data_IF_012166120467
#
_entry.id   IF_012166120467
#
_cell.length_a   1.000
_cell.length_b   1.000
_cell.length_c   1.000
_cell.angle_alpha   90.00
_cell.angle_beta   90.00
_cell.angle_gamma   90.00
#
_symmetry.space_group_name_H-M   'P 1'
#
loop_
_entity.id
_entity.type
_entity.pdbx_description
1 polymer ?
#
# COMPACT_ATOMS: atom_id res chain seq x y z
N UNK A 1 41.00 25.27 -15.21
CA UNK A 1 40.75 24.24 -14.84
C UNK A 1 39.41 24.00 -14.07
N UNK A 2 38.57 25.13 -13.94
CA UNK A 2 37.17 25.27 -13.12
C UNK A 2 36.03 24.65 -14.26
N UNK A 3 36.29 24.67 -15.66
CA UNK A 3 34.77 25.04 -16.69
C UNK A 3 35.06 23.46 -16.93
N UNK A 4 35.98 22.48 -16.82
CA UNK A 4 36.37 20.83 -16.89
C UNK A 4 35.50 20.37 -15.97
N UNK A 5 35.19 20.79 -14.56
CA UNK A 5 34.36 20.07 -13.45
C UNK A 5 33.24 19.78 -13.42
N UNK A 6 32.67 21.02 -14.04
CA UNK A 6 31.12 21.23 -14.70
C UNK A 6 30.68 20.89 -15.77
N UNK A 7 31.69 20.57 -16.61
CA UNK A 7 31.19 19.46 -18.05
C UNK A 7 31.10 17.88 -17.20
N UNK A 8 32.32 17.11 -16.50
CA UNK A 8 31.96 16.56 -15.94
C UNK A 8 30.29 16.01 -15.24
N UNK A 9 30.58 17.09 -13.76
CA UNK A 9 29.30 16.98 -13.18
C UNK A 9 28.56 16.98 -14.12
N UNK A 10 28.23 17.54 -15.29
CA UNK A 10 27.16 17.86 -16.02
C UNK A 10 26.45 16.43 -16.52
N UNK A 11 27.45 15.75 -16.87
CA UNK A 11 27.59 14.18 -17.68
C UNK A 11 26.93 13.38 -16.69
N UNK A 12 27.54 13.12 -15.54
CA UNK A 12 26.90 12.44 -14.32
C UNK A 12 25.35 12.69 -14.13
N UNK A 13 25.16 14.26 -13.70
CA UNK A 13 24.06 14.68 -13.27
C UNK A 13 22.70 13.54 -15.07
N UNK A 14 23.38 13.88 -15.82
CA UNK A 14 22.66 13.55 -16.87
C UNK A 14 22.74 11.67 -17.24
N UNK A 15 23.46 11.29 -17.15
CA UNK A 15 23.38 9.88 -17.42
C UNK A 15 22.90 9.56 -15.85
N UNK A 16 22.81 10.27 -15.00
CA UNK A 16 21.69 9.55 -14.03
C UNK A 16 20.36 9.96 -14.00
N UNK A 17 20.22 10.68 -15.07
CA UNK A 17 18.37 10.83 -15.45
C UNK A 17 17.79 10.30 -16.19
N UNK A 18 18.66 9.01 -16.97
CA UNK A 18 18.10 8.19 -17.78
C UNK A 18 16.69 7.09 -17.37
N UNK A 19 15.86 6.91 -16.37
CA UNK A 19 14.92 5.92 -16.01
C UNK A 19 14.13 6.12 -15.44
N UNK A 20 13.70 6.91 -15.66
CA UNK A 20 11.75 6.65 -15.64
C UNK A 20 11.53 5.55 -16.55
N UNK A 21 11.67 4.37 -16.23
CA UNK A 21 10.83 3.34 -16.32
C UNK A 21 9.99 3.11 -15.64
N UNK A 22 8.70 3.18 -16.13
CA UNK A 22 7.49 2.46 -15.37
C UNK A 22 7.79 1.55 -14.42
N UNK A 23 8.47 1.44 -13.20
CA UNK A 23 8.71 0.07 -12.50
C UNK A 23 7.94 -0.85 -12.74
N UNK A 24 6.92 -1.63 -13.28
CA UNK A 24 6.35 -2.33 -13.20
C UNK A 24 6.32 -3.50 -11.45
N UNK A 25 4.91 -3.29 -11.00
CA UNK A 25 4.99 -4.33 -9.89
C UNK A 25 4.99 -5.35 -10.36
N UNK A 26 5.67 -6.12 -9.32
CA UNK A 26 5.93 -7.76 -9.31
C UNK A 26 4.59 -8.27 -9.23
N UNK A 27 4.38 -9.33 -9.44
CA UNK A 27 3.21 -10.01 -9.61
C UNK A 27 2.52 -10.04 -7.74
N UNK A 28 3.68 -10.19 -6.99
CA UNK A 28 3.34 -10.20 -5.46
C UNK A 28 3.17 -9.18 -4.87
N UNK A 29 3.63 -7.86 -5.79
CA UNK A 29 2.77 -6.16 -5.41
C UNK A 29 2.00 -6.19 -5.85
N UNK A 30 1.26 -6.67 -6.43
CA UNK A 30 -0.26 -6.54 -7.46
C UNK A 30 -1.02 -6.98 -6.53
N UNK A 31 -0.33 -8.08 -6.23
CA UNK A 31 -1.61 -9.71 -5.32
C UNK A 31 -1.85 -8.25 -4.13
N UNK A 32 -0.59 -7.91 -3.63
CA UNK A 32 -0.77 -7.41 -1.80
C UNK A 32 -1.65 -5.92 -1.77
N UNK A 33 -1.57 -5.49 -3.06
CA UNK A 33 -1.80 -3.49 -3.17
C UNK A 33 -3.71 -4.37 -3.49
N UNK A 34 -3.84 -5.65 -4.32
CA UNK A 34 -5.73 -5.99 -4.72
C UNK A 34 -6.17 -6.77 -3.29
N UNK A 35 -5.61 -6.97 -2.44
CA UNK A 35 -5.90 -7.43 -1.43
C UNK A 35 -6.20 -6.42 -0.28
N UNK A 36 -5.24 -5.28 -0.44
CA UNK A 36 -5.87 -4.16 0.08
C UNK A 36 -7.01 -3.05 -0.36
N UNK A 37 -6.67 -3.18 -1.74
CA UNK A 37 -7.97 -2.58 -2.51
C UNK A 37 -9.24 -2.88 -2.46
N UNK A 38 -9.45 -4.58 -2.23
CA UNK A 38 -10.29 -5.34 -1.76
C UNK A 38 -10.80 -4.62 -0.43
N UNK A 39 -10.02 -4.79 0.59
CA UNK A 39 -10.17 -4.36 2.28
C UNK A 39 -10.73 -2.90 2.15
N UNK A 40 -10.49 -1.78 1.22
CA UNK A 40 -10.81 -0.44 1.28
C UNK A 40 -12.20 -0.57 0.48
N UNK A 41 -12.63 -1.56 -0.11
CA UNK A 41 -14.22 -1.63 -0.54
C UNK A 41 -14.00 -1.18 -2.07
N UNK A 42 -12.92 -1.12 -2.84
CA UNK A 42 -12.69 -0.27 -3.74
C UNK A 42 -13.49 -1.30 -5.42
N UNK A 43 -13.83 -2.51 -4.85
CA UNK A 43 -14.34 -3.87 -5.35
C UNK A 43 -16.16 -3.17 -5.62
N UNK A 44 -16.37 -2.11 -4.59
CA UNK A 44 -17.99 -1.33 -4.75
C UNK A 44 -17.96 -0.11 -6.36
N UNK A 45 -16.55 0.01 -6.53
CA UNK A 45 -16.81 1.34 -7.48
C UNK A 45 -17.13 0.71 -8.09
N UNK A 46 -18.23 1.79 -9.44
CA UNK A 46 -19.03 0.89 -10.80
C UNK A 46 -18.68 2.30 -11.35
N UNK A 47 -19.18 2.46 -12.74
CA UNK A 47 -18.27 2.95 -13.45
C UNK A 47 -19.12 4.21 -13.66
N UNK A 48 -20.46 4.22 -13.84
CA UNK A 48 -21.48 5.06 -12.59
C UNK A 48 -21.12 6.29 -11.81
N UNK A 49 -20.52 5.42 -10.83
CA UNK A 49 -20.13 6.16 -9.62
C UNK A 49 -18.77 6.75 -8.86
N UNK A 50 -17.81 6.20 -10.41
CA UNK A 50 -16.28 6.68 -9.92
C UNK A 50 -16.18 8.25 -9.80
N UNK A 51 -15.27 8.50 -8.95
CA UNK A 51 -14.52 7.74 -7.96
C UNK A 51 -14.95 7.09 -6.83
N UNK A 52 -16.25 7.28 -6.55
CA UNK A 52 -16.96 6.71 -5.45
C UNK A 52 -17.37 5.48 -5.30
N UNK A 53 -17.36 4.74 -4.14
CA UNK A 53 -18.22 3.61 -4.03
C UNK A 53 -20.00 4.23 -4.42
N UNK A 54 -20.25 3.19 -5.46
CA UNK A 54 -21.98 3.21 -5.55
C UNK A 54 -22.57 3.37 -4.55
N UNK A 55 -23.60 4.32 -4.38
CA UNK A 55 -24.56 4.74 -3.47
C UNK A 55 -25.45 2.92 -2.86
N UNK A 56 -25.37 2.59 -3.80
CA UNK A 56 -26.42 0.84 -3.59
C UNK A 56 -25.38 0.38 -2.18
N UNK A 57 -24.12 0.62 -2.44
CA UNK A 57 -23.23 -0.15 -1.10
C UNK A 57 -22.56 0.60 -0.09
N UNK A 58 -22.87 1.82 -0.50
CA UNK A 58 -22.63 2.73 1.01
C UNK A 58 -22.54 1.59 2.46
N UNK A 59 -23.51 1.42 2.64
CA UNK A 59 -24.10 0.85 4.22
C UNK A 59 -22.91 -0.53 3.92
N UNK A 60 -23.11 -1.61 2.92
CA UNK A 60 -22.12 -2.90 3.01
C UNK A 60 -21.02 -2.56 3.27
N UNK A 61 -20.19 -1.40 2.29
CA UNK A 61 -18.51 -1.26 2.88
C UNK A 61 -18.85 -0.32 3.71
N UNK A 62 -19.36 -0.13 4.54
CA UNK A 62 -18.92 0.60 5.60
C UNK A 62 -19.16 -0.86 6.77
N UNK A 63 -20.19 -1.56 6.58
CA UNK A 63 -20.14 -2.71 8.09
C UNK A 63 -19.28 -3.20 7.80
N UNK A 64 -19.09 -3.77 6.40
CA UNK A 64 -17.62 -4.64 5.99
C UNK A 64 -16.41 -3.65 6.83
N UNK A 65 -16.26 -2.84 6.38
CA UNK A 65 -15.14 -2.18 7.04
C UNK A 65 -14.93 -2.03 8.60
N UNK A 66 -15.91 -1.71 9.31
CA UNK A 66 -16.62 -2.35 10.81
C UNK A 66 -15.81 -3.56 11.31
N UNK A 67 -16.75 -4.54 10.26
CA UNK A 67 -15.87 -6.05 10.79
C UNK A 67 -14.53 -6.16 10.68
N UNK A 68 -13.89 -5.67 9.64
CA UNK A 68 -12.65 -6.25 9.27
C UNK A 68 -11.73 -5.09 10.50
N UNK A 69 -12.06 -4.12 10.69
CA UNK A 69 -10.94 -3.64 11.68
C UNK A 69 -11.43 -3.82 13.27
N UNK A 70 -12.61 -4.07 13.23
CA UNK A 70 -12.85 -5.45 14.84
C UNK A 70 -12.14 -6.80 14.89
N UNK A 71 -12.04 -7.32 13.32
CA UNK A 71 -10.81 -8.59 13.29
C UNK A 71 -9.75 -8.42 13.58
N UNK A 72 -9.42 -7.28 12.92
CA UNK A 72 -7.69 -6.40 13.24
C UNK A 72 -7.31 -6.18 14.58
N UNK A 73 -8.45 -5.87 15.25
CA UNK A 73 -7.93 -5.64 16.66
C UNK A 73 -8.32 -6.55 17.74
N UNK A 74 -9.13 -7.40 17.43
CA UNK A 74 -8.88 -8.77 18.27
C UNK A 74 -7.92 -9.57 17.59
N UNK A 75 -7.30 -9.79 16.86
CA UNK A 75 -6.00 -10.37 16.07
C UNK A 75 -4.88 -10.24 16.89
N UNK A 76 -4.83 -8.28 17.05
CA UNK A 76 -3.49 -7.55 18.13
C UNK A 76 -3.73 -8.36 19.65
N UNK A 77 -5.29 -8.20 19.72
CA UNK A 77 -5.10 -8.66 21.24
C UNK A 77 -4.75 -9.94 21.41
N UNK A 78 -4.82 -10.84 20.94
CA UNK A 78 -4.51 -12.29 20.33
C UNK A 78 -3.07 -12.20 20.25
N UNK A 79 -2.20 -11.71 19.50
CA UNK A 79 -0.59 -11.49 18.84
C UNK A 79 0.19 -10.89 20.59
N UNK A 80 -0.66 -10.44 21.68
CA UNK A 80 -0.17 -9.57 22.79
C UNK A 80 -0.23 -10.16 23.82
N UNK A 81 -1.39 -11.60 23.47
CA UNK A 81 -1.74 -12.42 25.07
C UNK A 81 -0.85 -13.06 24.72
N UNK A 82 0.13 -13.80 23.78
CA UNK A 82 0.90 -15.37 23.73
C UNK A 82 2.43 -14.46 23.65
N UNK A 83 2.99 -13.66 24.76
CA UNK A 83 4.12 -13.35 25.37
C UNK A 83 4.37 -14.41 26.14
N UNK A 84 4.85 -15.23 25.87
CA UNK A 84 5.09 -16.03 27.66
C UNK A 84 5.82 -15.48 28.29
N UNK A 85 5.89 -15.13 29.72
CA UNK A 85 6.84 -14.84 30.48
C UNK A 85 7.34 -16.05 30.68
N UNK A 86 8.60 -15.43 29.97
CA UNK A 86 9.70 -16.31 30.32
C UNK A 86 10.14 -16.17 32.06
N UNK A 87 9.28 -16.69 33.30
CA UNK A 87 9.85 -17.00 34.21
C UNK A 87 11.13 -18.18 34.45
N UNK A 88 12.22 -17.85 34.28
CA UNK A 88 13.80 -17.82 34.68
C UNK A 88 13.58 -17.39 36.02
N UNK A 89 13.38 -18.40 37.05
CA UNK A 89 14.47 -18.40 38.09
C UNK A 89 13.55 -19.71 39.08
#
# INVERSE_FOLDING_TARGET
>A
MKKLAFAALSVVVLAASSSVFAQGKTRAEVYQELIEAQQNGLDYITDASYPDVNPVFVEQVKHRKEALAARAAAASSVASGNAPAGSVN
#
